data_IF_934779345163
#
_entry.id   IF_934779345163
#
_cell.length_a   1.000
_cell.length_b   1.000
_cell.length_c   1.000
_cell.angle_alpha   90.00
_cell.angle_beta   90.00
_cell.angle_gamma   90.00
#
_symmetry.space_group_name_H-M   'P 1'
#
loop_
_entity.id
_entity.type
_entity.pdbx_description
1 polymer ?
#
# COMPACT_ATOMS: atom_id res chain seq x y z
N UNK A 1 6.93 13.44 -9.71
CA UNK A 1 7.36 11.84 -9.71
C UNK A 1 6.49 11.33 -8.89
N UNK A 2 5.76 10.34 -9.29
CA UNK A 2 4.74 9.44 -8.02
C UNK A 2 5.74 8.18 -7.60
N UNK A 3 5.25 8.06 -6.42
CA UNK A 3 5.62 6.97 -5.77
C UNK A 3 4.58 5.74 -5.03
N UNK A 4 4.80 4.81 -4.90
CA UNK A 4 3.54 3.44 -4.76
C UNK A 4 3.62 3.56 -3.20
N UNK A 5 2.48 4.36 -2.96
CA UNK A 5 2.09 4.12 -1.07
C UNK A 5 1.10 2.87 -0.82
N UNK A 6 0.67 2.61 0.00
CA UNK A 6 0.11 1.61 0.88
C UNK A 6 -0.47 2.17 1.86
N UNK A 7 -1.59 2.47 1.79
CA UNK A 7 -2.54 2.78 3.07
C UNK A 7 -2.88 1.46 4.10
N UNK A 8 -1.99 1.69 5.51
CA UNK A 8 -2.29 1.32 6.56
C UNK A 8 -3.54 0.32 7.03
N UNK A 9 -4.41 2.03 6.72
CA UNK A 9 -6.25 1.52 6.98
C UNK A 9 -6.89 1.02 6.02
N UNK A 10 -6.58 1.56 5.08
CA UNK A 10 -7.75 0.62 3.95
C UNK A 10 -6.52 0.04 3.22
N UNK A 11 -5.79 -0.99 3.08
CA UNK A 11 -5.15 -1.55 2.96
C UNK A 11 -4.37 -0.90 1.08
N UNK A 12 -4.99 -0.28 0.64
CA UNK A 12 -5.12 -0.08 -0.94
C UNK A 12 -3.53 0.74 -1.01
N UNK A 13 -3.24 0.06 -2.32
CA UNK A 13 -1.88 0.59 -2.72
C UNK A 13 -1.93 1.58 -3.97
N UNK A 14 -1.88 2.69 -3.99
CA UNK A 14 -2.14 3.93 -4.94
C UNK A 14 -0.41 4.54 -5.33
N UNK A 15 -0.46 5.42 -6.58
CA UNK A 15 0.28 6.56 -7.03
C UNK A 15 0.00 7.67 -6.10
N UNK A 16 0.99 8.36 -5.06
CA UNK A 16 1.06 9.75 -4.57
C UNK A 16 2.05 10.68 -4.84
N UNK A 17 1.98 11.51 -4.65
CA UNK A 17 2.74 11.90 -4.69
C UNK A 17 4.19 11.98 -3.44
N UNK A 18 5.48 11.94 -3.14
CA UNK A 18 6.43 11.92 -2.29
C UNK A 18 5.85 12.21 -1.38
N UNK A 19 5.39 13.87 -1.25
CA UNK A 19 5.07 14.72 0.22
C UNK A 19 3.90 14.07 0.52
N UNK A 20 2.98 13.57 -0.47
CA UNK A 20 1.81 13.25 0.27
C UNK A 20 1.28 12.55 1.56
N UNK A 21 1.02 12.86 2.60
CA UNK A 21 0.61 12.12 3.73
C UNK A 21 -0.32 11.52 3.96
N UNK A 22 -1.44 11.86 3.30
CA UNK A 22 -2.72 11.44 3.69
C UNK A 22 -3.47 10.70 2.49
N UNK A 23 -4.03 9.56 2.76
CA UNK A 23 -4.57 8.30 1.46
C UNK A 23 -5.45 9.17 0.77
N UNK A 24 -5.50 9.40 -0.01
CA UNK A 24 -6.87 9.97 -1.14
C UNK A 24 -8.08 8.99 -0.92
N UNK A 25 -8.28 7.53 -0.42
CA UNK A 25 -8.91 6.67 -0.59
C UNK A 25 -9.76 6.50 0.73
N UNK A 26 -9.27 7.66 2.11
CA UNK A 26 -10.16 7.07 3.19
C UNK A 26 -9.59 8.19 4.10
N UNK A 27 -8.60 9.57 3.59
CA UNK A 27 -8.69 10.30 4.66
C UNK A 27 -7.43 10.18 5.56
N UNK A 28 -6.96 8.95 5.90
CA UNK A 28 -6.01 8.83 7.28
C UNK A 28 -4.48 9.25 6.47
N UNK A 29 -3.60 9.42 7.72
CA UNK A 29 -2.57 9.55 7.60
C UNK A 29 -1.48 8.59 7.75
N UNK A 30 -2.10 7.92 7.27
CA UNK A 30 -1.04 6.22 7.51
C UNK A 30 -0.69 5.54 6.48
N UNK A 31 0.03 6.54 5.00
CA UNK A 31 0.53 6.03 4.63
C UNK A 31 2.16 5.59 4.46
N UNK A 32 2.79 4.38 3.97
CA UNK A 32 3.83 3.53 3.68
C UNK A 32 3.93 3.48 2.54
N UNK A 33 5.37 4.12 2.56
CA UNK A 33 5.92 4.30 1.32
C UNK A 33 7.08 2.48 0.88
N UNK A 34 7.13 1.95 1.78
CA UNK A 34 8.02 0.60 2.41
C UNK A 34 7.27 -0.16 3.03
N UNK A 35 7.67 -1.35 2.39
CA UNK A 35 7.50 -2.65 3.74
C UNK A 35 8.34 -2.59 4.83
N UNK A 36 8.28 -3.01 6.35
CA UNK A 36 8.91 -3.23 7.46
C UNK A 36 10.29 -3.87 7.31
N UNK A 37 10.62 -4.69 6.07
CA UNK A 37 11.82 -5.19 5.54
C UNK A 37 12.36 -4.25 4.90
N UNK A 38 12.00 -3.01 4.89
CA UNK A 38 13.01 -1.58 3.84
C UNK A 38 12.64 -2.22 2.26
N UNK A 39 11.77 -2.83 1.63
CA UNK A 39 11.55 -2.94 0.08
C UNK A 39 10.28 -1.99 0.16
N UNK A 40 10.54 -0.59 -0.71
CA UNK A 40 9.77 -0.39 -1.45
C UNK A 40 8.72 -1.09 -2.22
N UNK A 41 7.54 -0.34 -2.51
CA UNK A 41 6.29 -1.05 -3.09
C UNK A 41 6.19 -0.59 -4.57
N UNK A 42 7.18 0.00 -5.37
CA UNK A 42 6.87 0.41 -6.71
C UNK A 42 6.43 -0.75 -7.84
N UNK A 43 6.58 -1.84 -6.95
CA UNK A 43 6.44 -3.02 -8.04
C UNK A 43 5.06 -3.27 -7.73
N UNK A 44 3.90 -2.80 -6.53
CA UNK A 44 2.81 -3.33 -6.09
C UNK A 44 1.13 -2.63 -7.19
N UNK A 45 1.91 -1.43 -8.03
CA UNK A 45 0.97 -0.62 -8.16
C UNK A 45 -0.15 -1.19 -9.67
N UNK A 46 0.58 -2.71 -10.17
CA UNK A 46 -0.33 -3.11 -10.91
C UNK A 46 -0.67 -4.14 -10.46
N UNK A 47 -0.64 -4.36 -9.40
CA UNK A 47 -1.31 -6.25 -8.97
C UNK A 47 -2.10 -5.95 -8.23
N UNK A 48 -3.17 -7.37 -8.34
CA UNK A 48 -4.55 -7.11 -7.86
C UNK A 48 -4.75 -8.24 -7.07
N UNK A 49 -5.09 -8.10 -5.76
CA UNK A 49 -5.29 -9.39 -5.02
C UNK A 49 -4.47 -9.55 -3.39
N UNK A 50 -4.15 -10.64 -3.19
CA UNK A 50 -3.69 -10.99 -2.32
C UNK A 50 -2.41 -10.85 -2.16
N UNK A 51 -1.60 -9.34 -2.34
CA UNK A 51 -0.08 -8.87 -2.23
C UNK A 51 0.94 -9.61 -1.09
N UNK A 52 2.16 -10.25 -1.35
CA UNK A 52 2.85 -10.24 -0.57
C UNK A 52 4.45 -9.96 -0.96
N UNK A 53 5.20 -9.07 0.32
CA UNK A 53 6.18 -8.85 -0.15
C UNK A 53 7.61 -9.83 -0.81
N UNK A 54 7.84 -9.37 -1.80
CA UNK A 54 8.72 -10.32 -2.47
C UNK A 54 10.14 -10.95 -1.36
N UNK A 55 10.07 -9.50 -1.05
CA UNK A 55 11.44 -9.79 -0.29
C UNK A 55 11.48 -10.40 0.96
N UNK A 56 10.44 -10.52 1.93
CA UNK A 56 10.02 -11.04 3.63
C UNK A 56 9.04 -12.06 3.72
N UNK A 57 8.14 -12.69 2.19
CA UNK A 57 7.08 -13.01 2.12
C UNK A 57 5.24 -12.20 3.04
N UNK A 58 5.64 -11.02 4.08
CA UNK A 58 4.91 -10.73 4.04
C UNK A 58 4.09 -10.36 3.67
N UNK A 59 2.50 -10.66 3.89
CA UNK A 59 1.34 -10.22 3.42
C UNK A 59 0.78 -8.76 3.78
N UNK A 60 -0.08 -8.28 2.67
CA UNK A 60 0.23 -6.88 1.92
C UNK A 60 -1.15 -6.42 1.73
N UNK A 61 -1.95 -7.47 2.48
CA UNK A 61 -3.52 -7.47 2.08
C UNK A 61 -4.01 -6.36 2.45
N UNK A 62 -5.05 -5.52 1.06
CA UNK A 62 -6.09 -5.36 1.38
C UNK A 62 -6.71 -5.28 2.39
N UNK A 63 -8.14 -4.15 2.59
CA UNK A 63 -8.43 -4.01 3.70
C UNK A 63 -9.73 -5.82 3.46
N UNK A 64 -10.27 -6.22 4.76
CA UNK A 64 -10.87 -7.77 4.18
C UNK A 64 -11.93 -6.87 3.61
N UNK A 65 -12.68 -8.40 2.25
CA UNK A 65 -13.28 -8.14 1.40
C UNK A 65 -14.46 -8.25 2.24
N UNK A 66 -15.09 -7.59 2.30
CA UNK A 66 -16.68 -7.49 3.21
C UNK A 66 -17.52 -8.07 2.86
N UNK A 67 -17.57 -10.23 2.77
CA UNK A 67 -18.55 -10.43 2.00
C UNK A 67 -19.85 -9.36 2.85
N UNK A 68 -20.10 -9.25 1.52
CA UNK A 68 -22.26 -9.09 2.08
C UNK A 68 -23.47 -9.79 1.84
#
# INVERSE_FOLDING_TARGET
>A
MTITKRCAVCGRFRAYDPDDTFCIGCGHDALESHCTCGRAFEYALHEAGDMHCPRCGRVLRGPPVIDE
#
